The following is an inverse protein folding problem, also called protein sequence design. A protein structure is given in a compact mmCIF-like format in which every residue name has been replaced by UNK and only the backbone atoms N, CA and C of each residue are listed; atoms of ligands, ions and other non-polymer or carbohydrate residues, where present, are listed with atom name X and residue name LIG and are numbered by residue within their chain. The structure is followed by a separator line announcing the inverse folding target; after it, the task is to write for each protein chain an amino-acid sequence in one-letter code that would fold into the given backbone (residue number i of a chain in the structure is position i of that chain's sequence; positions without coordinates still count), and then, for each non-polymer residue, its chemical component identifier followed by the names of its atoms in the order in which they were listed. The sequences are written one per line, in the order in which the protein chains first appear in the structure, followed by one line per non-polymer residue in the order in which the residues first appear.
data_IF_371897640912
#
_entry.id   IF_371897640912
#
_cell.length_a   1.000
_cell.length_b   1.000
_cell.length_c   1.000
_cell.angle_alpha   90.00
_cell.angle_beta   90.00
_cell.angle_gamma   90.00
#
_symmetry.space_group_name_H-M   'P 1'
#
loop_
_entity.id
_entity.type
_entity.pdbx_description
1 polymer ?
#
# COMPACT_ATOMS: atom_id res chain seq x y z
N UNK A 1 -29.67 -8.81 -29.01
CA UNK A 1 -30.47 -9.20 -27.47
C UNK A 1 -29.37 -9.80 -26.82
N UNK A 2 -29.41 -8.75 -25.49
CA UNK A 2 -29.16 -8.95 -24.32
C UNK A 2 -28.30 -10.82 -23.18
N UNK A 3 -27.49 -9.98 -23.11
CA UNK A 3 -26.85 -10.77 -21.59
C UNK A 3 -27.20 -11.97 -20.77
N UNK A 4 -25.89 -12.81 -20.57
CA UNK A 4 -25.58 -12.76 -19.21
C UNK A 4 -24.24 -13.94 -19.09
N UNK A 5 -23.31 -14.13 -18.17
CA UNK A 5 -22.61 -14.09 -17.22
C UNK A 5 -21.89 -15.67 -17.14
N UNK A 6 -20.51 -16.00 -16.61
CA UNK A 6 -20.11 -16.36 -15.50
C UNK A 6 -21.16 -17.81 -15.30
N UNK A 7 -20.05 -19.09 -14.95
CA UNK A 7 -19.66 -19.62 -13.50
C UNK A 7 -18.90 -20.94 -13.77
N UNK A 8 -18.13 -21.05 -12.99
CA UNK A 8 -17.39 -22.36 -12.53
C UNK A 8 -15.86 -22.81 -12.88
N UNK A 9 -15.00 -22.56 -12.37
CA UNK A 9 -14.27 -23.25 -12.05
C UNK A 9 -14.57 -24.18 -11.40
N UNK A 10 -14.63 -25.34 -11.45
CA UNK A 10 -14.70 -26.80 -10.86
C UNK A 10 -13.67 -27.37 -9.96
N UNK A 11 -13.67 -27.03 -8.64
CA UNK A 11 -12.99 -27.95 -8.13
C UNK A 11 -13.56 -29.42 -7.82
N UNK A 12 -13.01 -30.46 -8.52
CA UNK A 12 -13.07 -31.74 -8.72
C UNK A 12 -12.38 -32.65 -9.69
N UNK A 13 -11.10 -32.30 -8.77
CA UNK A 13 -10.21 -33.84 -8.85
C UNK A 13 -9.88 -34.10 -8.00
N UNK A 14 -10.39 -34.17 -6.76
CA UNK A 14 -10.00 -35.34 -5.57
C UNK A 14 -9.82 -36.46 -6.60
N UNK A 15 -9.24 -37.39 -5.33
CA UNK A 15 -8.92 -38.72 -5.69
C UNK A 15 -7.95 -39.27 -6.90
N UNK A 16 -6.31 -39.09 -7.02
CA UNK A 16 -5.70 -40.26 -7.10
C UNK A 16 -4.20 -40.44 -5.96
N UNK A 17 -4.60 -40.89 -5.14
CA UNK A 17 -3.15 -41.27 -4.07
C UNK A 17 -2.10 -41.51 -4.26
N UNK A 18 -1.18 -41.19 -3.95
CA UNK A 18 0.32 -41.93 -3.94
C UNK A 18 1.16 -41.21 -2.73
N UNK A 19 1.16 -42.62 -1.92
CA UNK A 19 1.59 -42.22 -0.44
C UNK A 19 3.44 -42.59 -1.29
N UNK A 20 4.41 -41.60 -0.57
CA UNK A 20 5.63 -41.39 -0.77
C UNK A 20 6.19 -40.98 0.99
N UNK A 21 7.04 -42.26 0.91
CA UNK A 21 7.42 -42.22 2.90
C UNK A 21 8.38 -40.83 2.90
N UNK A 22 8.22 -40.06 4.47
CA UNK A 22 8.96 -38.99 4.89
C UNK A 22 10.26 -40.00 4.87
N UNK A 23 11.34 -39.18 4.51
CA UNK A 23 12.94 -39.05 4.44
C UNK A 23 13.51 -37.80 4.47
N UNK A 24 14.09 -37.50 5.32
CA UNK A 24 14.56 -36.35 6.11
C UNK A 24 15.88 -35.84 4.75
N UNK A 25 15.73 -35.40 3.75
CA UNK A 25 17.16 -34.66 2.65
C UNK A 25 16.87 -33.07 2.75
N UNK A 26 18.14 -32.78 2.76
CA UNK A 26 18.29 -31.55 2.73
C UNK A 26 17.76 -31.06 1.77
N UNK A 27 16.75 -29.81 1.55
CA UNK A 27 16.18 -29.01 0.34
C UNK A 27 17.52 -28.04 0.36
N UNK A 28 18.05 -27.53 -0.96
CA UNK A 28 18.84 -26.18 -0.73
C UNK A 28 17.70 -25.27 -0.93
N UNK A 29 17.99 -24.31 -0.45
CA UNK A 29 17.76 -23.20 0.08
C UNK A 29 18.12 -22.45 -1.72
N UNK A 30 17.02 -22.35 -2.02
CA UNK A 30 16.95 -21.53 -3.99
C UNK A 30 16.67 -20.93 -3.39
N UNK A 31 17.40 -19.66 -3.22
CA UNK A 31 17.15 -18.24 -3.20
C UNK A 31 16.17 -18.00 -4.67
N UNK A 32 15.25 -17.53 -4.30
CA UNK A 32 14.68 -17.35 -5.55
C UNK A 32 15.12 -15.72 -6.43
N UNK A 33 15.67 -16.09 -7.91
CA UNK A 33 16.22 -15.10 -8.76
C UNK A 33 15.23 -14.10 -9.11
N UNK A 34 15.56 -13.12 -8.04
CA UNK A 34 15.15 -11.96 -8.51
C UNK A 34 14.88 -11.77 -10.18
N UNK A 35 13.88 -11.79 -10.80
CA UNK A 35 14.11 -11.25 -12.59
C UNK A 35 14.39 -10.04 -11.91
N UNK A 36 14.84 -8.95 -12.76
CA UNK A 36 15.32 -7.59 -12.75
C UNK A 36 13.30 -7.38 -13.51
N UNK A 37 12.59 -6.88 -12.99
CA UNK A 37 11.33 -6.54 -13.55
C UNK A 37 11.82 -5.58 -14.33
N UNK A 38 11.91 -4.97 -15.06
CA UNK A 38 12.27 -3.23 -16.07
C UNK A 38 11.12 -2.60 -15.65
N UNK A 39 11.06 -2.00 -14.90
CA UNK A 39 9.98 -1.13 -13.86
C UNK A 39 10.59 0.34 -14.64
N UNK A 40 10.35 0.10 -16.22
CA UNK A 40 10.58 1.22 -16.98
C UNK A 40 9.06 2.28 -16.41
N UNK A 41 8.70 3.10 -15.54
CA UNK A 41 7.51 3.70 -15.20
C UNK A 41 7.47 4.86 -14.25
N UNK A 42 6.33 5.49 -14.38
CA UNK A 42 6.20 6.58 -13.08
C UNK A 42 5.87 6.26 -11.81
N UNK A 43 5.71 4.78 -11.48
CA UNK A 43 5.62 3.66 -10.38
C UNK A 43 6.48 4.13 -9.33
N UNK A 44 7.95 4.53 -10.00
CA UNK A 44 9.01 4.31 -8.83
C UNK A 44 8.72 5.43 -7.40
N UNK A 45 8.25 6.55 -8.20
CA UNK A 45 7.96 7.64 -7.23
C UNK A 45 6.82 7.44 -6.09
N UNK A 46 6.15 6.55 -6.46
CA UNK A 46 4.96 6.16 -5.30
C UNK A 46 5.69 4.76 -4.54
N UNK A 47 6.27 4.45 -4.90
CA UNK A 47 7.09 3.41 -3.94
C UNK A 47 8.02 3.79 -3.11
N UNK A 48 8.72 4.97 -3.67
CA UNK A 48 10.17 5.50 -3.08
C UNK A 48 8.87 6.05 -1.75
N UNK A 49 7.89 7.16 -1.92
CA UNK A 49 7.07 7.51 -1.21
C UNK A 49 6.61 6.60 0.21
N UNK A 50 6.28 5.37 -0.54
CA UNK A 50 5.93 4.39 0.73
C UNK A 50 7.13 3.81 1.42
N UNK A 51 7.95 3.80 0.85
CA UNK A 51 9.39 3.64 1.68
C UNK A 51 9.80 4.84 2.43
N UNK A 52 9.57 5.92 2.10
CA UNK A 52 9.52 6.82 3.46
C UNK A 52 8.65 6.51 4.07
N UNK A 53 7.25 7.10 4.17
CA UNK A 53 6.22 7.09 4.81
C UNK A 53 6.56 5.64 6.09
N UNK A 54 7.12 3.85 5.42
CA UNK A 54 7.68 2.88 6.35
C UNK A 54 8.45 3.59 7.12
N UNK A 55 9.85 3.91 6.74
CA UNK A 55 10.50 4.64 7.36
C UNK A 55 10.81 5.17 8.64
N UNK A 56 9.68 6.45 8.21
CA UNK A 56 9.00 7.04 8.91
C UNK A 56 8.13 6.75 10.27
N UNK A 57 7.44 5.91 9.83
CA UNK A 57 6.94 5.06 11.28
C UNK A 57 7.52 4.30 11.87
N UNK A 58 8.76 3.88 11.55
CA UNK A 58 9.82 3.28 12.49
C UNK A 58 10.95 4.27 13.47
N UNK A 59 10.47 5.69 13.11
CA UNK A 59 11.62 6.89 12.82
C UNK A 59 12.18 6.78 14.98
N UNK A 60 11.06 6.82 15.96
CA UNK A 60 11.21 6.47 16.94
C UNK A 60 11.79 5.02 17.54
N UNK A 61 12.16 4.23 16.87
CA UNK A 61 12.30 3.25 17.23
C UNK A 61 13.96 3.05 16.67
N UNK A 62 14.08 3.78 15.37
CA UNK A 62 14.86 3.94 14.59
C UNK A 62 16.14 4.34 16.09
N UNK A 63 15.54 5.78 16.01
CA UNK A 63 16.04 6.66 16.89
C UNK A 63 16.91 6.22 18.50
N UNK A 64 15.72 5.31 19.28
CA UNK A 64 16.14 4.64 20.37
C UNK A 64 17.11 3.37 19.73
N UNK A 65 17.32 3.23 18.91
CA UNK A 65 18.69 1.61 18.20
C UNK A 65 19.44 2.85 18.38
N UNK A 66 19.72 3.79 17.71
CA UNK A 66 21.51 4.53 17.21
C UNK A 66 21.92 4.99 19.13
N UNK A 67 20.70 5.91 19.75
CA UNK A 67 21.35 6.09 20.94
C UNK A 67 21.73 4.66 21.69
N UNK A 68 20.87 3.73 21.55
CA UNK A 68 21.33 2.62 22.49
C UNK A 68 23.18 1.75 22.11
N UNK A 69 23.07 2.25 20.77
CA UNK A 69 24.28 1.73 20.21
C UNK A 69 25.70 2.72 20.37
N UNK A 70 25.13 3.84 20.21
CA UNK A 70 26.25 4.75 20.72
C UNK A 70 26.48 4.82 22.29
N UNK A 71 25.98 4.49 23.31
CA UNK A 71 25.98 4.00 24.36
C UNK A 71 26.88 3.14 25.19
N UNK A 72 27.12 2.06 23.89
CA UNK A 72 27.46 0.98 23.92
C UNK A 72 28.65 1.38 23.32
N UNK A 73 30.10 2.55 22.91
CA UNK A 73 30.74 3.21 22.19
C UNK A 73 31.10 2.73 20.80
N UNK A 74 29.46 2.66 20.60
CA UNK A 74 29.77 2.61 18.79
C UNK A 74 29.95 4.17 18.30
N UNK A 75 31.00 4.10 17.08
CA UNK A 75 30.85 5.49 16.27
C UNK A 75 29.26 5.31 15.82
N UNK A 76 28.89 6.58 15.79
CA UNK A 76 27.37 7.04 15.07
C UNK A 76 27.44 6.54 13.49
N UNK A 77 28.14 7.17 13.00
CA UNK A 77 27.92 6.06 11.27
C UNK A 77 27.58 4.60 11.32
N UNK A 78 28.19 3.76 12.47
CA UNK A 78 28.06 2.46 12.59
C UNK A 78 27.11 2.43 13.26
N UNK A 79 26.89 2.74 14.58
CA UNK A 79 24.77 2.44 15.26
C UNK A 79 23.67 3.14 13.90
N UNK A 80 23.78 3.81 13.18
CA UNK A 80 23.25 4.53 11.82
C UNK A 80 22.80 3.29 11.28
N UNK A 81 24.07 2.99 10.55
CA UNK A 81 23.86 1.68 9.68
C UNK A 81 23.36 0.16 10.28
N UNK A 82 23.86 0.06 11.35
CA UNK A 82 23.29 -0.91 12.59
C UNK A 82 21.82 -1.01 12.89
N UNK A 83 21.19 0.54 13.03
CA UNK A 83 19.58 0.39 13.15
C UNK A 83 19.32 0.18 12.01
N UNK A 84 19.68 0.47 10.62
CA UNK A 84 18.91 0.37 9.90
C UNK A 84 19.32 -1.18 9.05
N UNK A 85 19.91 -1.87 9.25
CA UNK A 85 19.96 -3.34 9.17
C UNK A 85 18.78 -3.66 9.87
N UNK A 86 19.37 -3.35 10.80
CA UNK A 86 18.19 -4.22 11.96
C UNK A 86 16.60 -4.25 12.22
N UNK A 87 16.63 -2.80 11.33
CA UNK A 87 15.05 -2.31 11.33
C UNK A 87 14.43 -2.13 9.54
N UNK A 88 14.94 -3.43 8.74
CA UNK A 88 14.95 -3.45 7.31
C UNK A 88 13.76 -4.38 6.88
N UNK A 89 13.54 -5.39 8.51
CA UNK A 89 12.42 -6.01 8.39
C UNK A 89 11.09 -5.03 8.55
N UNK A 90 10.88 -4.64 9.66
CA UNK A 90 10.02 -3.63 10.23
C UNK A 90 9.81 -2.90 9.12
N UNK A 91 10.39 -2.25 8.83
CA UNK A 91 10.31 -1.17 7.27
C UNK A 91 9.49 -1.99 6.16
N UNK A 92 10.44 -2.77 6.00
CA UNK A 92 8.90 -3.91 4.85
C UNK A 92 7.87 -4.67 5.24
N UNK A 93 8.05 -4.26 6.64
CA UNK A 93 5.83 -4.70 7.07
C UNK A 93 5.33 -3.48 6.82
N UNK A 94 6.15 -2.39 7.84
CA UNK A 94 4.75 -1.16 7.14
C UNK A 94 4.79 -0.93 5.69
N UNK A 95 5.98 -1.04 5.08
CA UNK A 95 5.84 -0.63 3.47
C UNK A 95 4.53 -1.87 2.99
N UNK A 96 4.51 -2.77 2.93
CA UNK A 96 4.07 -4.21 2.14
C UNK A 96 2.54 -3.93 3.06
N UNK A 97 2.22 -3.27 4.22
CA UNK A 97 0.70 -2.67 4.98
C UNK A 97 0.08 -1.63 4.64
N UNK A 98 1.18 -0.79 3.59
CA UNK A 98 0.66 0.80 3.45
C UNK A 98 0.27 0.50 2.05
N UNK A 99 0.97 -0.60 1.68
CA UNK A 99 0.43 -0.71 -0.02
C UNK A 99 -0.42 -1.70 -0.27
N UNK A 100 -0.57 -2.42 0.54
CA UNK A 100 -1.97 -3.08 0.52
C UNK A 100 -3.39 -2.50 1.01
N UNK A 101 -3.07 -1.38 1.63
CA UNK A 101 -3.88 -0.36 2.07
C UNK A 101 -4.29 0.76 1.16
N UNK A 102 -3.32 1.34 0.08
CA UNK A 102 -3.43 1.82 -1.11
C UNK A 102 -3.88 0.76 -2.44
N UNK A 103 -3.78 -0.28 -2.35
CA UNK A 103 -4.50 -1.02 -2.99
C UNK A 103 -5.83 -1.46 -2.74
N UNK A 104 -6.47 -1.58 -1.50
CA UNK A 104 -7.70 -1.63 -1.54
C UNK A 104 -8.20 -0.38 -1.30
N UNK A 105 -7.86 0.96 -1.17
CA UNK A 105 -8.37 1.94 -1.51
C UNK A 105 -8.59 2.38 -3.02
N UNK A 106 -7.39 1.93 -4.01
CA UNK A 106 -7.60 2.03 -5.24
C UNK A 106 -9.01 1.26 -6.10
N UNK A 107 -9.23 -0.40 -4.78
CA UNK A 107 -10.17 -1.00 -5.40
C UNK A 107 -11.92 -0.36 -5.06
N UNK A 108 -11.74 0.07 -3.98
CA UNK A 108 -13.07 0.91 -3.35
C UNK A 108 -14.02 1.92 -4.34
N UNK A 109 -12.25 2.85 -4.99
CA UNK A 109 -12.41 3.79 -5.57
C UNK A 109 -13.19 3.06 -6.93
N UNK A 110 -12.28 2.60 -7.87
CA UNK A 110 -12.60 2.20 -9.01
C UNK A 110 -13.59 2.41 -9.54
N UNK A 111 -15.07 1.71 -8.26
CA UNK A 111 -16.10 2.12 -8.81
C UNK A 111 -17.11 3.12 -8.07
N UNK A 112 -16.71 4.28 -7.25
CA UNK A 112 -16.95 5.38 -6.68
C UNK A 112 -17.30 5.93 -7.86
N UNK A 113 -18.61 6.92 -7.26
CA UNK A 113 -19.36 7.90 -8.24
C UNK A 113 -18.70 8.61 -8.70
N UNK A 114 -18.20 9.75 -7.22
CA UNK A 114 -17.00 10.89 -7.25
C UNK A 114 -15.68 10.43 -8.00
N UNK A 115 -15.23 9.64 -7.45
CA UNK A 115 -13.73 9.33 -7.82
C UNK A 115 -14.13 9.11 -9.33
N UNK A 116 -15.17 8.29 -10.00
CA UNK A 116 -14.83 8.15 -11.24
C UNK A 116 -14.94 9.43 -11.95
N UNK A 117 -16.27 10.29 -11.86
CA UNK A 117 -16.30 12.31 -12.32
C UNK A 117 -14.93 13.29 -12.19
N UNK A 118 -14.16 12.60 -11.14
CA UNK A 118 -12.75 13.46 -11.20
C UNK A 118 -11.93 13.04 -11.78
N UNK A 119 -12.11 11.58 -11.91
CA UNK A 119 -10.50 11.18 -12.82
C UNK A 119 -10.85 11.18 -14.78
N UNK A 120 -12.12 11.37 -14.87
CA UNK A 120 -12.69 11.41 -15.99
C UNK A 120 -12.31 13.18 -16.36
N UNK A 121 -12.55 14.33 -15.72
CA UNK A 121 -12.53 15.16 -16.21
C UNK A 121 -10.83 15.66 -15.78
N UNK A 122 -9.53 14.77 -14.88
CA UNK A 122 -8.16 14.59 -15.53
C UNK A 122 -8.25 14.40 -16.35
N UNK A 123 -8.72 13.08 -17.37
CA UNK A 123 -8.65 12.42 -18.38
C UNK A 123 -8.77 13.25 -19.15
N UNK A 124 -9.60 14.45 -19.63
CA UNK A 124 -10.10 15.45 -20.51
C UNK A 124 -9.29 16.51 -20.79
N UNK A 125 -8.79 17.09 -19.21
CA UNK A 125 -7.92 17.81 -19.36
C UNK A 125 -6.69 17.61 -19.65
N UNK A 126 -6.05 16.11 -19.54
CA UNK A 126 -4.76 16.14 -19.87
C UNK A 126 -4.95 15.72 -21.53
N UNK A 127 -5.79 15.35 -21.99
CA UNK A 127 -6.16 15.15 -23.43
C UNK A 127 -6.58 16.15 -24.12
N UNK A 128 -7.07 17.42 -23.15
CA UNK A 128 -6.77 18.89 -23.96
C UNK A 128 -5.07 19.75 -23.85
N UNK A 129 -3.54 18.87 -23.40
CA UNK A 129 -2.78 18.70 -23.57
C UNK A 129 -2.76 19.95 -21.74
N UNK A 130 -3.38 19.83 -20.74
CA UNK A 130 -2.78 20.34 -19.76
C UNK A 130 -1.81 18.85 -18.99
N UNK A 131 -1.03 19.96 -17.97
CA UNK A 131 -0.03 18.57 -17.40
C UNK A 131 -0.93 18.33 -16.53
N UNK A 132 -0.65 17.00 -15.91
CA UNK A 132 -1.29 16.23 -15.04
C UNK A 132 -1.09 16.58 -13.79
N UNK A 133 0.03 17.38 -13.14
CA UNK A 133 -0.54 17.95 -11.41
C UNK A 133 -1.36 19.45 -11.61
N UNK A 134 -1.34 19.81 -12.93
CA UNK A 134 -2.77 21.19 -13.55
C UNK A 134 -3.68 20.62 -13.24
N UNK A 135 -4.15 19.46 -13.88
CA UNK A 135 -5.44 19.12 -14.36
C UNK A 135 -5.89 18.42 -13.14
N UNK A 136 -5.60 17.59 -12.30
CA UNK A 136 -5.72 16.91 -10.76
C UNK A 136 -5.91 18.48 -10.33
N UNK A 137 -5.45 19.29 -10.17
CA UNK A 137 -5.49 20.33 -8.77
C UNK A 137 -6.96 21.00 -9.47
N UNK A 138 -7.18 21.75 -10.74
CA UNK A 138 -8.36 21.87 -11.26
C UNK A 138 -9.59 20.80 -11.39
N UNK A 139 -9.41 19.45 -11.09
CA UNK A 139 -10.37 18.98 -11.10
C UNK A 139 -10.93 18.85 -9.49
N UNK A 140 -9.95 18.50 -8.40
CA UNK A 140 -10.07 18.50 -7.02
C UNK A 140 -11.24 20.04 -6.49
N UNK A 141 -10.24 21.18 -7.53
CA UNK A 141 -11.13 22.52 -6.70
C UNK A 141 -12.42 22.61 -7.50
N UNK A 142 -13.02 21.40 -8.30
CA UNK A 142 -13.84 21.48 -8.74
C UNK A 142 -15.00 20.58 -8.31
N UNK A 143 -14.86 19.29 -7.62
CA UNK A 143 -15.07 18.30 -6.77
C UNK A 143 -15.19 18.67 -5.27
N UNK A 144 -14.00 19.83 -4.55
CA UNK A 144 -14.26 20.31 -3.63
C UNK A 144 -15.56 19.97 -2.70
N UNK A 145 -16.30 20.73 -2.95
CA UNK A 145 -17.71 20.55 -1.97
C UNK A 145 -18.48 18.83 -1.94
N UNK A 146 -18.01 18.32 -2.84
CA UNK A 146 -18.76 16.92 -2.91
C UNK A 146 -17.18 15.95 -1.92
N UNK A 147 -16.13 16.87 -1.77
CA UNK A 147 -15.04 15.78 -1.04
C UNK A 147 -15.57 15.91 0.86
N UNK A 148 -15.75 17.71 0.86
CA UNK A 148 -16.08 18.13 1.81
C UNK A 148 -16.87 17.29 2.81
N UNK A 149 -18.56 16.53 2.00
CA UNK A 149 -19.17 16.42 2.29
C UNK A 149 -18.99 14.94 3.27
N UNK A 150 -18.29 14.42 2.79
CA UNK A 150 -16.88 13.29 3.56
C UNK A 150 -16.84 13.67 4.65
N UNK A 151 -16.15 14.55 4.64
CA UNK A 151 -15.15 14.68 6.19
C UNK A 151 -16.56 15.32 7.26
N UNK A 152 -17.29 16.06 6.82
CA UNK A 152 -18.40 16.39 7.50
C UNK A 152 -19.35 15.44 8.13
N UNK A 153 -19.61 14.44 7.30
CA UNK A 153 -20.02 12.95 7.88
C UNK A 153 -19.24 12.33 8.36
N UNK A 154 -18.01 12.35 8.48
CA UNK A 154 -16.99 11.30 9.29
C UNK A 154 -16.92 12.43 10.95
N UNK A 155 -17.39 13.88 10.92
CA UNK A 155 -17.12 14.04 12.11
C UNK A 155 -18.25 13.82 12.83
N UNK A 156 -19.25 14.17 11.87
CA UNK A 156 -20.65 13.73 13.08
C UNK A 156 -20.86 12.15 13.29
N UNK A 157 -20.74 11.13 12.89
CA UNK A 157 -20.53 9.96 13.58
C UNK A 157 -19.74 9.66 15.08
N UNK A 158 -18.68 10.48 15.00
CA UNK A 158 -17.76 10.37 16.44
C UNK A 158 -18.78 11.02 17.74
N UNK A 159 -19.20 12.14 17.07
CA UNK A 159 -19.94 12.80 17.72
C UNK A 159 -21.66 11.93 18.81
N UNK A 160 -21.70 10.91 17.94
CA UNK A 160 -23.24 10.56 18.36
C UNK A 160 -22.90 9.55 19.84
N UNK A 161 -21.57 8.56 19.78
CA UNK A 161 -21.44 7.73 21.01
C UNK A 161 -21.44 8.16 22.09
N UNK A 162 -21.65 9.36 22.67
CA UNK A 162 -21.75 9.75 23.91
C UNK A 162 -23.42 10.06 24.79
N UNK A 163 -24.31 9.50 24.02
CA UNK A 163 -25.90 9.69 23.98
C UNK A 163 -26.91 8.42 24.58
N UNK A 164 -26.48 7.70 24.97
CA UNK A 164 -26.94 6.37 25.30
C UNK A 164 -26.62 5.96 26.54
N UNK A 165 -26.63 6.48 27.86
CA UNK A 165 -27.14 6.10 29.05
C UNK A 165 -28.23 6.41 29.46
N UNK A 166 -29.16 6.19 29.93
CA UNK A 166 -30.55 5.82 30.31
C UNK A 166 -31.00 5.03 30.97
#
# INVERSE_FOLDING_TARGET
MCYRHINKWCPENDDLKKKREFEDEDIPSKKPRVNEIDIEGGEDMAFIKLAEFAREANADIWEEKVDKYMDGDMKEDHAMSKANRKLKDEDMDQFLSRYSSLIEYLLQLQNGKLHGKVMKMITELVNDGMDHEKAIKVAIRKYEPMLESFLDEAIDDETNIDGSES
#
